data_IF_947850717547
#
_entry.id   IF_947850717547
#
_cell.length_a   1.000
_cell.length_b   1.000
_cell.length_c   1.000
_cell.angle_alpha   90.00
_cell.angle_beta   90.00
_cell.angle_gamma   90.00
#
_symmetry.space_group_name_H-M   'P 1'
#
loop_
_entity.id
_entity.type
_entity.pdbx_description
1 polymer ?
#
# COMPACT_ATOMS: atom_id res chain seq x y z
N UNK A 1 27.99 7.92 28.65
CA UNK A 1 26.60 8.51 28.16
C UNK A 1 27.23 9.59 27.54
N UNK A 2 26.76 10.26 26.17
CA UNK A 2 26.83 11.43 25.29
C UNK A 2 25.51 12.45 25.81
N UNK A 3 25.86 12.57 26.38
CA UNK A 3 24.63 13.84 27.09
C UNK A 3 24.38 14.91 25.92
N UNK A 4 23.23 14.48 25.02
CA UNK A 4 22.32 15.32 24.09
C UNK A 4 22.02 16.37 24.38
N UNK A 5 22.56 17.78 23.96
CA UNK A 5 22.19 18.74 23.95
C UNK A 5 21.07 18.83 23.19
N UNK A 6 20.08 20.50 23.70
CA UNK A 6 19.32 20.39 22.89
C UNK A 6 19.38 20.90 21.32
N UNK A 7 20.66 22.09 21.01
CA UNK A 7 21.03 22.16 19.79
C UNK A 7 21.61 20.89 18.93
N UNK A 8 22.11 19.64 19.50
CA UNK A 8 22.78 18.62 19.17
C UNK A 8 21.62 17.79 18.87
N UNK A 9 20.27 17.66 19.45
CA UNK A 9 19.09 16.69 19.28
C UNK A 9 18.53 17.60 18.20
N UNK A 10 17.89 18.68 18.36
CA UNK A 10 17.33 19.35 17.06
C UNK A 10 18.08 18.91 15.45
N UNK A 11 19.50 19.69 15.43
CA UNK A 11 20.54 19.00 14.53
C UNK A 11 20.34 17.59 13.89
N UNK A 12 20.23 16.72 14.46
CA UNK A 12 20.11 15.44 14.60
C UNK A 12 18.76 15.23 13.95
N UNK A 13 17.89 15.80 14.46
CA UNK A 13 16.37 15.59 13.50
C UNK A 13 16.27 16.33 12.39
N UNK A 14 16.91 17.27 12.11
CA UNK A 14 16.76 18.13 10.97
C UNK A 14 17.86 17.20 9.85
N UNK A 15 18.88 16.59 10.30
CA UNK A 15 19.52 15.60 9.47
C UNK A 15 18.74 14.35 9.12
N UNK A 16 18.05 14.10 9.86
CA UNK A 16 17.40 12.83 9.72
C UNK A 16 16.20 12.99 9.19
N UNK A 17 15.46 14.10 9.06
CA UNK A 17 14.78 14.77 8.36
C UNK A 17 14.78 15.27 6.98
N UNK A 18 15.74 15.45 6.53
CA UNK A 18 16.78 15.71 5.23
C UNK A 18 17.11 14.50 4.31
N UNK A 19 17.15 13.39 5.51
CA UNK A 19 17.53 11.83 4.67
C UNK A 19 16.24 11.39 4.48
N UNK A 20 15.23 11.25 5.07
CA UNK A 20 13.58 11.37 4.22
C UNK A 20 13.37 11.73 3.49
N UNK A 21 13.74 12.87 3.02
CA UNK A 21 13.36 13.93 1.64
C UNK A 21 14.07 12.99 0.92
N UNK A 22 15.32 12.81 0.75
CA UNK A 22 16.74 11.87 0.02
C UNK A 22 15.70 10.15 -0.70
N UNK A 23 15.30 9.88 0.32
CA UNK A 23 14.25 8.77 0.60
C UNK A 23 13.66 8.47 -0.82
N UNK A 24 12.73 9.80 -0.62
CA UNK A 24 11.49 10.07 -0.96
C UNK A 24 11.70 10.18 -2.60
N UNK A 25 12.86 10.76 -2.97
CA UNK A 25 13.58 10.87 -4.28
C UNK A 25 13.98 9.93 -4.87
N UNK A 26 14.79 9.39 -4.25
CA UNK A 26 14.96 8.00 -5.11
C UNK A 26 14.07 7.14 -4.99
N UNK A 27 12.40 7.12 -4.48
CA UNK A 27 10.92 6.60 -4.57
C UNK A 27 11.08 7.17 -6.07
N UNK A 28 11.12 8.31 -6.23
CA UNK A 28 10.27 8.80 -7.13
C UNK A 28 10.82 8.80 -8.10
N UNK A 29 12.14 8.52 -8.18
CA UNK A 29 13.27 7.71 -9.12
C UNK A 29 13.01 6.54 -9.61
N UNK A 30 12.48 5.64 -8.76
CA UNK A 30 12.45 4.05 -9.02
C UNK A 30 13.65 3.15 -8.47
N UNK A 31 14.39 3.81 -7.53
CA UNK A 31 15.31 3.36 -7.02
C UNK A 31 14.64 3.15 -5.80
N UNK A 32 13.87 1.49 -5.83
CA UNK A 32 13.07 1.01 -4.44
C UNK A 32 14.12 0.90 -3.40
N UNK A 33 15.41 0.00 -4.02
CA UNK A 33 15.86 -0.46 -3.18
C UNK A 33 17.05 0.30 -2.30
N UNK A 34 17.62 1.77 -3.32
CA UNK A 34 18.30 2.66 -2.14
C UNK A 34 17.21 3.24 -1.57
N UNK A 35 16.00 3.68 -1.81
CA UNK A 35 14.72 4.65 -1.24
C UNK A 35 14.54 3.38 0.79
N UNK A 36 14.57 2.25 0.32
CA UNK A 36 14.56 1.33 1.24
C UNK A 36 15.61 1.62 2.55
N UNK A 37 17.18 1.37 1.81
CA UNK A 37 17.83 1.55 2.87
C UNK A 37 17.64 2.68 3.34
N UNK A 38 17.37 3.84 2.99
CA UNK A 38 17.87 5.33 3.22
C UNK A 38 16.69 5.32 4.47
N UNK A 39 15.36 4.87 4.13
CA UNK A 39 14.32 4.73 5.26
C UNK A 39 14.42 3.92 6.66
N UNK A 40 15.32 2.90 6.39
CA UNK A 40 15.55 1.96 7.58
C UNK A 40 16.33 2.84 8.18
N UNK A 41 17.78 3.93 7.27
CA UNK A 41 18.48 4.51 8.60
C UNK A 41 18.25 5.81 9.11
N UNK A 42 16.75 6.38 8.77
CA UNK A 42 16.02 7.36 9.14
C UNK A 42 15.57 6.18 10.46
N UNK A 43 14.56 5.68 10.09
CA UNK A 43 13.95 4.83 11.38
C UNK A 43 14.53 4.61 12.86
N UNK A 44 16.07 3.80 12.36
CA UNK A 44 16.79 3.60 12.92
C UNK A 44 17.62 5.05 14.08
N UNK A 45 17.58 6.06 13.09
CA UNK A 45 17.90 6.88 14.33
C UNK A 45 17.07 8.05 14.74
N UNK A 46 15.51 7.73 14.37
CA UNK A 46 14.52 8.25 15.02
C UNK A 46 14.40 7.89 16.06
N UNK A 47 14.05 5.95 16.10
CA UNK A 47 14.29 4.98 17.32
C UNK A 47 14.89 5.86 18.23
N UNK A 48 16.45 5.59 18.23
CA UNK A 48 17.45 6.02 19.08
C UNK A 48 16.93 7.78 19.87
N UNK A 49 16.77 8.55 19.12
CA UNK A 49 15.51 9.81 19.75
C UNK A 49 14.87 9.70 20.27
N UNK A 50 14.09 8.68 20.56
CA UNK A 50 12.91 8.60 21.44
C UNK A 50 12.74 8.62 22.76
N UNK A 51 14.02 8.04 22.95
CA UNK A 51 13.59 8.26 24.88
C UNK A 51 14.51 9.70 25.03
N UNK A 52 15.94 10.15 24.57
CA UNK A 52 15.97 11.39 25.15
C UNK A 52 15.19 12.33 24.72
N UNK A 53 14.16 12.50 23.79
CA UNK A 53 13.02 13.47 23.44
C UNK A 53 12.05 13.28 24.62
N UNK A 54 11.49 11.87 24.88
CA UNK A 54 10.81 11.95 26.41
C UNK A 54 11.09 12.55 27.29
N UNK A 55 12.31 12.33 27.44
CA UNK A 55 12.48 12.83 29.06
C UNK A 55 12.93 14.07 28.85
N UNK A 56 13.50 15.20 27.78
CA UNK A 56 13.24 16.31 27.59
C UNK A 56 12.01 16.75 27.55
N UNK A 57 10.93 16.44 27.00
CA UNK A 57 9.46 16.53 27.24
C UNK A 57 8.97 16.84 28.77
N UNK A 58 9.53 16.22 29.49
CA UNK A 58 8.47 16.00 30.72
C UNK A 58 9.63 16.85 31.57
N UNK A 59 11.02 17.41 31.35
CA UNK A 59 11.67 18.38 31.77
C UNK A 59 11.28 20.20 31.85
N UNK A 60 11.06 19.86 30.48
CA UNK A 60 9.85 21.47 29.94
C UNK A 60 8.73 21.65 30.65
N UNK A 61 8.14 20.36 30.90
CA UNK A 61 6.45 20.74 31.63
C UNK A 61 6.63 21.23 32.88
N UNK A 62 7.91 20.79 33.45
CA UNK A 62 8.30 21.45 34.59
C UNK A 62 8.63 22.97 34.82
N UNK A 63 9.05 23.55 33.69
CA UNK A 63 9.77 24.79 34.25
C UNK A 63 8.71 25.33 33.54
N UNK A 64 7.83 25.75 32.87
CA UNK A 64 6.92 26.46 32.82
C UNK A 64 5.74 26.52 33.76
N UNK A 65 5.18 25.43 34.53
CA UNK A 65 4.44 25.23 35.81
C UNK A 65 4.79 26.01 36.77
N UNK A 66 5.76 26.57 37.19
CA UNK A 66 6.54 27.55 38.36
C UNK A 66 6.64 28.97 38.12
N UNK A 67 6.19 29.38 36.35
CA UNK A 67 6.51 30.77 36.41
C UNK A 67 5.04 31.62 36.39
N UNK A 68 5.01 32.19 37.10
CA UNK A 68 3.37 33.03 37.36
C UNK A 68 2.96 33.79 36.19
N UNK A 69 1.60 33.85 36.26
CA UNK A 69 0.64 34.99 35.88
C UNK A 69 1.43 36.66 35.69
N UNK A 70 1.86 37.08 35.20
CA UNK A 70 1.95 37.94 34.25
C UNK A 70 1.71 38.22 33.29
N UNK A 71 0.57 38.75 32.75
CA UNK A 71 0.25 39.28 31.40
C UNK A 71 1.09 41.11 30.66
N UNK A 72 1.79 40.95 30.14
CA UNK A 72 1.32 42.14 29.39
C UNK A 72 1.48 41.48 27.67
N UNK A 73 0.99 42.56 27.11
CA UNK A 73 0.42 42.98 25.62
C UNK A 73 1.36 43.38 25.01
N UNK A 74 2.20 43.36 23.72
CA UNK A 74 2.47 44.49 22.98
C UNK A 74 2.83 43.56 21.47
N UNK A 75 2.02 44.43 20.32
CA UNK A 75 2.15 43.76 19.05
C UNK A 75 3.27 43.79 18.25
N UNK A 76 3.16 43.58 17.13
CA UNK A 76 3.67 43.91 16.15
C UNK A 76 3.89 42.77 15.00
N UNK A 77 2.92 42.84 13.74
CA UNK A 77 3.33 42.25 12.45
C UNK A 77 4.62 42.06 11.98
N UNK A 78 4.74 41.14 11.15
CA UNK A 78 4.92 40.94 9.27
C UNK A 78 4.88 39.89 8.92
N UNK A 79 3.76 40.30 7.58
CA UNK A 79 3.73 39.70 6.56
C UNK A 79 4.57 39.41 5.33
N UNK A 80 4.71 38.33 5.24
CA UNK A 80 5.20 38.38 3.54
C UNK A 80 4.34 37.15 3.51
N UNK A 81 4.14 37.14 1.74
CA UNK A 81 2.97 36.40 1.18
C UNK A 81 4.05 35.59 0.24
N UNK A 82 3.52 34.81 -0.33
CA UNK A 82 4.39 34.28 -1.98
C UNK A 82 5.15 32.95 -1.20
N UNK A 83 4.79 31.90 -2.57
CA UNK A 83 3.89 31.48 -3.87
C UNK A 83 4.05 30.20 -3.95
N UNK A 84 3.21 28.96 -4.18
CA UNK A 84 2.28 29.16 -5.55
C UNK A 84 1.94 27.75 -6.75
N UNK A 85 1.50 27.34 -7.09
CA UNK A 85 1.26 26.26 -7.87
C UNK A 85 0.85 24.95 -7.80
N UNK A 86 -0.27 24.23 -8.16
CA UNK A 86 -0.99 24.24 -8.39
C UNK A 86 -1.32 22.77 -8.83
N UNK A 87 -2.52 22.08 -9.16
CA UNK A 87 -3.68 22.77 -9.54
C UNK A 87 -5.20 21.46 -9.41
N UNK A 88 -6.42 21.45 -9.96
CA UNK A 88 -6.88 20.88 -10.25
C UNK A 88 -7.96 19.87 -9.15
N UNK A 89 -8.88 19.56 -8.76
CA UNK A 89 -10.42 20.28 -9.52
C UNK A 89 -11.31 18.89 -9.47
N UNK A 90 -12.47 19.49 -8.58
CA UNK A 90 -13.81 18.94 -8.58
C UNK A 90 -14.69 18.90 -7.66
N UNK A 91 -16.06 19.90 -8.11
CA UNK A 91 -16.52 20.35 -6.55
C UNK A 91 -17.69 19.39 -6.35
N UNK A 92 -18.19 19.24 -5.13
CA UNK A 92 -19.46 18.69 -4.86
C UNK A 92 -20.39 19.47 -3.74
N UNK A 93 -21.30 20.21 -4.04
CA UNK A 93 -22.07 20.62 -2.61
C UNK A 93 -22.89 19.91 -1.94
N UNK A 94 -22.38 20.01 -0.40
CA UNK A 94 -23.29 19.23 0.47
C UNK A 94 -23.13 20.17 2.34
N UNK A 95 -24.10 20.62 1.85
CA UNK A 95 -24.49 21.78 3.60
C UNK A 95 -24.50 20.62 4.44
N UNK A 96 -23.93 20.58 5.72
CA UNK A 96 -23.75 19.67 6.82
C UNK A 96 -22.95 20.43 7.61
N UNK A 97 -23.36 21.39 8.37
CA UNK A 97 -23.34 21.65 10.33
C UNK A 97 -21.80 21.01 10.90
N UNK A 98 -20.61 21.46 11.05
CA UNK A 98 -19.80 21.40 11.88
C UNK A 98 -19.19 22.15 12.83
N UNK A 99 -19.65 21.65 14.02
CA UNK A 99 -19.57 21.94 15.30
C UNK A 99 -18.18 22.99 15.44
N UNK A 100 -17.07 24.19 15.72
CA UNK A 100 -16.22 24.63 15.99
C UNK A 100 -16.02 23.85 17.32
N UNK A 101 -14.43 22.73 16.96
CA UNK A 101 -13.49 22.61 17.95
C UNK A 101 -12.53 23.30 17.37
N UNK A 102 -12.49 24.53 17.99
CA UNK A 102 -11.17 25.35 17.22
C UNK A 102 -10.40 25.21 18.23
N UNK A 103 -9.45 24.28 18.28
CA UNK A 103 -8.37 23.58 18.74
C UNK A 103 -7.15 24.75 18.41
N UNK A 104 -6.65 26.15 19.54
CA UNK A 104 -5.68 26.86 19.07
C UNK A 104 -4.53 26.24 18.82
N UNK A 105 -3.80 26.00 17.93
CA UNK A 105 -2.88 25.59 16.81
C UNK A 105 -1.53 25.40 17.37
N UNK A 106 -1.22 25.08 18.64
CA UNK A 106 -0.08 25.42 18.85
C UNK A 106 1.03 24.72 17.96
N UNK A 107 1.95 25.30 17.73
CA UNK A 107 3.26 24.53 17.24
C UNK A 107 3.13 22.88 17.76
N UNK A 108 3.72 22.05 16.81
CA UNK A 108 3.70 20.49 17.03
C UNK A 108 4.62 20.37 17.77
N UNK A 109 4.76 19.85 18.78
CA UNK A 109 5.86 19.31 19.81
C UNK A 109 7.41 19.24 19.06
N UNK A 110 8.38 18.73 19.44
CA UNK A 110 9.33 18.14 18.47
C UNK A 110 9.12 16.62 18.64
N UNK A 111 8.70 15.69 19.62
CA UNK A 111 8.62 14.32 20.02
C UNK A 111 6.85 14.25 18.83
N UNK A 112 6.27 15.25 18.68
CA UNK A 112 5.19 14.98 17.55
C UNK A 112 5.81 15.13 16.43
N UNK A 113 6.97 15.86 15.84
CA UNK A 113 7.22 16.01 14.70
C UNK A 113 7.86 14.42 14.34
N UNK A 114 8.73 14.09 15.56
CA UNK A 114 9.57 13.05 15.88
C UNK A 114 8.50 12.03 15.29
N UNK A 115 7.79 11.68 15.99
CA UNK A 115 6.43 10.35 16.02
C UNK A 115 5.54 10.41 14.49
N UNK A 116 5.33 11.71 13.65
CA UNK A 116 4.77 11.50 12.70
C UNK A 116 5.93 11.62 11.54
N UNK A 117 7.22 11.88 11.64
CA UNK A 117 8.17 11.20 10.94
C UNK A 117 8.38 9.96 10.91
N UNK A 118 8.31 9.35 11.76
CA UNK A 118 8.28 7.61 12.38
C UNK A 118 6.94 7.00 11.23
N UNK A 119 5.92 7.35 11.41
CA UNK A 119 5.01 7.06 10.68
C UNK A 119 5.08 7.49 9.22
N UNK A 120 5.28 8.53 9.00
CA UNK A 120 5.21 8.63 7.26
C UNK A 120 6.07 7.83 6.52
N UNK A 121 7.58 7.30 7.32
CA UNK A 121 8.50 6.60 7.29
C UNK A 121 7.81 4.99 6.88
N UNK A 122 6.93 4.74 7.66
CA UNK A 122 7.02 3.51 7.43
C UNK A 122 5.56 3.30 6.63
N UNK A 123 4.62 4.29 6.14
CA UNK A 123 4.65 4.53 5.50
C UNK A 123 4.89 4.40 3.82
N UNK A 124 5.80 5.23 3.95
CA UNK A 124 6.73 5.00 2.75
C UNK A 124 7.56 3.90 2.30
N UNK A 125 8.27 3.26 3.64
CA UNK A 125 8.47 1.38 3.35
C UNK A 125 7.58 0.64 3.16
N UNK A 126 6.26 0.24 3.28
CA UNK A 126 5.32 -0.07 3.26
C UNK A 126 5.11 0.04 1.75
N UNK A 127 4.95 1.35 1.34
CA UNK A 127 4.92 1.69 -0.59
C UNK A 127 6.25 0.99 -1.11
N UNK A 128 7.49 1.63 -0.65
CA UNK A 128 8.12 0.72 -1.74
C UNK A 128 8.46 -0.76 -1.55
N UNK A 129 8.00 -1.34 -0.58
CA UNK A 129 7.50 -2.39 -0.51
C UNK A 129 6.30 -3.39 -1.52
N UNK A 130 5.16 -2.64 -1.61
CA UNK A 130 4.17 -2.72 -2.37
C UNK A 130 4.55 -2.81 -4.10
N UNK A 131 5.43 -1.76 -3.97
CA UNK A 131 5.91 -1.22 -5.54
C UNK A 131 7.02 -2.32 -5.91
N UNK A 132 8.02 -2.81 -4.92
CA UNK A 132 9.14 -3.71 -4.89
C UNK A 132 8.01 -5.02 -5.47
N UNK A 133 6.81 -5.83 -4.84
CA UNK A 133 5.95 -6.60 -5.06
C UNK A 133 5.97 -6.54 -7.20
N UNK A 134 5.37 -5.32 -7.30
CA UNK A 134 5.06 -5.42 -8.58
C UNK A 134 6.11 -5.59 -9.30
N UNK A 135 7.64 -5.10 -9.05
CA UNK A 135 8.65 -5.35 -9.87
C UNK A 135 9.44 -7.00 -9.73
N UNK A 136 9.11 -7.80 -8.53
CA UNK A 136 9.57 -9.22 -8.90
C UNK A 136 9.74 -10.01 -7.78
N UNK A 137 9.09 -9.93 -5.99
CA UNK A 137 9.39 -10.51 -5.05
C UNK A 137 8.17 -11.05 -4.23
N UNK A 138 7.08 -10.54 -4.52
CA UNK A 138 5.68 -11.25 -3.57
C UNK A 138 5.93 -10.95 -2.13
N UNK A 139 6.94 -10.25 -1.48
CA UNK A 139 7.28 -10.21 -0.38
C UNK A 139 6.09 -9.33 0.78
N UNK A 140 4.68 -9.57 0.34
CA UNK A 140 3.52 -9.17 0.72
C UNK A 140 3.68 -9.23 2.65
N UNK A 141 4.09 -10.13 3.08
CA UNK A 141 4.37 -10.20 4.90
C UNK A 141 5.06 -9.09 5.62
N UNK A 142 6.28 -8.44 4.28
CA UNK A 142 6.93 -7.68 4.82
C UNK A 142 5.80 -6.13 4.57
N UNK A 143 5.56 -5.87 4.07
CA UNK A 143 4.55 -5.10 3.40
C UNK A 143 3.42 -4.94 5.25
N UNK A 144 3.27 -6.00 5.32
CA UNK A 144 1.88 -6.13 6.27
C UNK A 144 2.55 -5.78 7.84
N UNK A 145 3.45 -6.24 7.87
CA UNK A 145 4.41 -5.55 9.22
C UNK A 145 4.66 -4.53 9.05
N UNK A 146 4.94 -3.82 7.98
CA UNK A 146 5.26 -2.18 7.75
C UNK A 146 4.05 -1.71 8.03
N UNK A 147 2.95 -2.21 7.18
CA UNK A 147 1.64 -1.48 7.85
C UNK A 147 0.81 -1.47 8.99
N UNK A 148 1.27 -2.58 9.78
CA UNK A 148 1.13 -2.89 11.24
C UNK A 148 1.57 -1.87 12.05
N UNK A 149 3.07 -1.70 11.68
CA UNK A 149 3.79 -0.93 12.68
C UNK A 149 3.28 0.55 12.62
N UNK A 150 2.94 0.68 11.53
CA UNK A 150 2.33 2.30 11.32
C UNK A 150 0.91 2.19 11.82
N UNK A 151 -0.03 1.44 11.84
CA UNK A 151 -1.04 1.25 13.05
C UNK A 151 -1.04 1.22 14.10
N UNK A 152 -0.02 0.62 14.53
CA UNK A 152 0.56 0.98 16.16
C UNK A 152 0.55 1.86 16.47
N UNK A 153 1.48 2.84 15.79
CA UNK A 153 1.43 4.47 16.11
C UNK A 153 0.25 5.25 16.24
N UNK A 154 -0.73 4.68 14.98
CA UNK A 154 -2.13 5.78 14.60
C UNK A 154 -3.02 4.22 14.27
N UNK A 155 -3.55 4.24 14.98
CA UNK A 155 -4.73 3.13 15.04
C UNK A 155 -5.86 3.44 13.80
N UNK A 156 -5.86 4.53 13.33
CA UNK A 156 -6.95 4.56 12.63
C UNK A 156 -6.92 5.54 11.38
N UNK A 157 -5.40 5.12 10.94
CA UNK A 157 -5.25 6.49 10.15
C UNK A 157 -5.24 5.49 8.46
N UNK A 158 -5.92 6.46 7.46
CA UNK A 158 -6.58 5.68 6.29
C UNK A 158 -5.64 5.29 5.79
N UNK A 159 -4.24 5.68 5.45
CA UNK A 159 -3.28 5.30 4.36
C UNK A 159 -2.90 3.71 5.01
N UNK A 160 -2.58 4.16 6.46
CA UNK A 160 -2.41 2.46 6.80
C UNK A 160 -3.44 1.27 6.36
N UNK A 161 -4.68 1.36 6.84
CA UNK A 161 -5.31 0.64 6.87
C UNK A 161 -5.41 0.04 5.51
N UNK A 162 -5.36 1.06 3.88
CA UNK A 162 -5.42 0.95 2.60
C UNK A 162 -4.10 -0.12 2.79
N UNK A 163 -3.13 0.34 3.26
CA UNK A 163 -2.20 -0.58 2.45
C UNK A 163 -2.00 -2.01 3.31
N UNK A 164 -2.24 -1.88 4.37
CA UNK A 164 -2.49 -3.40 5.11
C UNK A 164 -3.17 -4.18 4.56
N UNK A 165 -4.35 -3.55 4.03
CA UNK A 165 -5.79 -4.47 3.01
C UNK A 165 -5.01 -4.60 1.81
N UNK A 166 -4.19 -3.63 0.90
CA UNK A 166 -3.40 -4.08 -0.33
C UNK A 166 -2.79 -5.07 -0.17
N UNK A 167 -1.68 -5.02 1.17
CA UNK A 167 -0.95 -6.22 1.84
C UNK A 167 -1.70 -7.89 2.04
N UNK A 168 -2.88 -7.31 2.57
CA UNK A 168 -3.57 -8.87 3.04
C UNK A 168 -4.06 -9.32 1.54
N UNK A 169 -5.10 -8.64 0.42
CA UNK A 169 -5.05 -8.93 -0.76
C UNK A 169 -3.76 -9.70 -1.40
N UNK A 170 -2.96 -8.99 -1.70
CA UNK A 170 -1.92 -9.75 -1.79
C UNK A 170 -1.39 -10.99 -1.59
N UNK A 171 -1.46 -11.28 0.33
CA UNK A 171 -1.46 -12.44 0.38
C UNK A 171 -2.54 -13.92 0.28
N UNK A 172 -3.23 -13.33 -0.57
CA UNK A 172 -4.79 -14.46 -0.91
C UNK A 172 -6.10 -14.16 0.21
N UNK A 173 -5.53 -13.15 1.22
CA UNK A 173 -6.77 -13.10 1.95
C UNK A 173 -7.60 -11.54 1.33
N UNK A 174 -8.64 -12.38 0.19
CA UNK A 174 -9.63 -11.65 -0.69
C UNK A 174 -10.18 -11.12 0.54
N UNK A 175 -11.36 -11.94 1.07
CA UNK A 175 -12.33 -11.45 1.96
C UNK A 175 -12.07 -10.75 3.16
N UNK A 176 -11.01 -10.51 3.86
CA UNK A 176 -10.71 -9.45 4.49
C UNK A 176 -9.77 -8.30 4.19
N UNK A 177 -9.24 -7.81 3.38
CA UNK A 177 -8.87 -6.93 2.34
C UNK A 177 -10.01 -6.37 2.02
N UNK A 178 -11.07 -7.29 1.26
CA UNK A 178 -11.98 -6.39 0.34
C UNK A 178 -13.26 -5.72 1.94
N UNK A 179 -13.46 -6.71 2.68
CA UNK A 179 -14.21 -5.78 3.77
C UNK A 179 -13.35 -4.61 4.47
N UNK A 180 -11.97 -4.67 4.98
CA UNK A 180 -11.00 -3.41 5.24
C UNK A 180 -11.07 -2.24 4.29
N UNK A 181 -11.46 -2.55 3.31
CA UNK A 181 -11.31 -1.28 2.09
C UNK A 181 -12.57 -0.79 1.72
N UNK A 182 -13.87 -1.74 1.93
CA UNK A 182 -15.03 -1.34 2.01
C UNK A 182 -15.22 -0.19 3.33
N UNK A 183 -14.83 -0.94 4.71
CA UNK A 183 -15.19 0.09 5.64
C UNK A 183 -14.33 1.07 5.64
N UNK A 184 -13.11 1.20 5.15
CA UNK A 184 -12.32 2.34 4.83
C UNK A 184 -12.97 3.40 3.98
N UNK A 185 -13.60 3.10 2.77
CA UNK A 185 -14.79 3.88 1.44
C UNK A 185 -15.45 4.88 2.58
N UNK A 186 -16.44 3.95 3.90
CA UNK A 186 -17.33 4.36 4.51
C UNK A 186 -16.71 5.76 5.43
N UNK A 187 -15.58 5.31 5.90
CA UNK A 187 -15.25 6.00 6.71
C UNK A 187 -14.46 7.80 6.14
N UNK A 188 -13.92 7.70 4.78
CA UNK A 188 -12.90 7.98 4.20
C UNK A 188 -13.33 7.52 2.68
N UNK A 189 -14.47 8.30 1.99
CA UNK A 189 -14.12 7.89 0.49
C UNK A 189 -13.33 8.50 -0.69
N UNK A 190 -12.46 7.98 -1.08
CA UNK A 190 -11.41 7.92 -1.77
C UNK A 190 -11.35 7.78 -3.32
N UNK A 191 -10.95 7.91 -4.26
CA UNK A 191 -11.11 7.72 -5.49
C UNK A 191 -10.11 6.27 -5.48
N UNK A 192 -8.84 6.47 -4.92
CA UNK A 192 -7.69 5.35 -5.00
C UNK A 192 -8.55 4.02 -5.03
N UNK A 193 -9.52 3.87 -3.27
CA UNK A 193 -9.90 2.95 -2.84
C UNK A 193 -11.14 2.27 -3.67
N UNK A 194 -11.96 3.44 -4.43
CA UNK A 194 -12.69 3.01 -5.52
C UNK A 194 -12.19 2.03 -6.51
N UNK A 195 -11.09 2.40 -7.13
CA UNK A 195 -10.01 2.14 -8.25
C UNK A 195 -9.55 0.78 -7.78
N UNK A 196 -9.22 0.33 -5.90
CA UNK A 196 -8.47 -0.58 -6.14
C UNK A 196 -9.47 -1.98 -5.52
N UNK A 197 -11.34 -1.61 -5.21
CA UNK A 197 -12.16 -2.08 -5.14
C UNK A 197 -12.24 -2.78 -6.54
N UNK A 198 -12.46 -2.15 -7.70
CA UNK A 198 -12.97 -2.03 -9.05
C UNK A 198 -12.00 -2.86 -9.60
N UNK A 199 -10.68 -3.00 -9.34
CA UNK A 199 -9.56 -3.77 -9.84
C UNK A 199 -9.68 -5.12 -9.10
N UNK A 200 -9.97 -5.31 -8.02
CA UNK A 200 -10.53 -6.49 -7.19
C UNK A 200 -11.37 -7.40 -7.82
N UNK A 201 -12.56 -6.70 -7.84
CA UNK A 201 -13.76 -7.20 -8.65
C UNK A 201 -13.31 -7.83 -9.89
N UNK A 202 -12.75 -6.80 -11.07
CA UNK A 202 -12.08 -7.67 -12.53
C UNK A 202 -11.54 -8.92 -12.41
N UNK A 203 -10.30 -8.73 -11.38
CA UNK A 203 -9.55 -10.22 -10.70
C UNK A 203 -10.73 -11.14 -10.40
N UNK A 204 -11.56 -10.84 -9.00
CA UNK A 204 -12.29 -11.78 -8.86
C UNK A 204 -13.34 -12.73 -10.30
N UNK A 205 -13.59 -11.79 -11.03
CA UNK A 205 -14.93 -12.11 -12.56
C UNK A 205 -13.65 -12.87 -13.37
N UNK A 206 -12.26 -12.46 -13.32
CA UNK A 206 -11.13 -13.34 -13.95
C UNK A 206 -11.38 -14.71 -13.52
N UNK A 207 -11.20 -14.99 -11.73
CA UNK A 207 -10.98 -16.15 -11.30
C UNK A 207 -12.41 -16.89 -11.19
N UNK A 208 -13.36 -16.14 -11.14
CA UNK A 208 -14.53 -16.95 -11.86
C UNK A 208 -14.95 -17.65 -13.02
N UNK A 209 -14.39 -17.00 -14.18
CA UNK A 209 -14.45 -17.59 -15.23
C UNK A 209 -13.45 -18.51 -15.55
N UNK A 210 -12.61 -18.36 -15.04
CA UNK A 210 -11.22 -19.63 -14.74
C UNK A 210 -11.88 -20.89 -14.30
N UNK A 211 -12.57 -20.68 -12.85
CA UNK A 211 -12.87 -21.78 -12.21
C UNK A 211 -13.83 -22.61 -13.18
N UNK A 212 -15.23 -21.52 -13.69
CA UNK A 212 -16.28 -21.86 -14.23
C UNK A 212 -15.81 -22.82 -15.50
N UNK A 213 -15.03 -22.69 -16.08
CA UNK A 213 -14.54 -23.46 -17.61
C UNK A 213 -13.93 -24.58 -16.92
N UNK A 214 -13.39 -24.70 -15.68
CA UNK A 214 -12.74 -25.83 -15.71
C UNK A 214 -13.51 -26.67 -14.80
N UNK A 215 -14.54 -26.14 -14.17
CA UNK A 215 -15.61 -27.27 -13.70
C UNK A 215 -16.19 -27.24 -15.06
N UNK A 216 -16.28 -26.85 -15.77
CA UNK A 216 -17.44 -27.33 -17.12
C UNK A 216 -16.33 -28.65 -17.60
N UNK A 217 -15.54 -28.49 -17.89
CA UNK A 217 -14.22 -29.00 -18.12
C UNK A 217 -14.16 -30.66 -17.87
N UNK A 218 -14.51 -30.76 -16.33
CA UNK A 218 -14.66 -31.44 -15.30
C UNK A 218 -15.87 -32.50 -15.33
N UNK A 219 -16.91 -31.48 -15.96
CA UNK A 219 -18.48 -32.00 -15.84
C UNK A 219 -18.35 -32.98 -17.23
N UNK A 220 -18.01 -32.05 -18.48
CA UNK A 220 -18.50 -32.56 -19.65
C UNK A 220 -16.83 -34.29 -19.44
N UNK A 221 -16.06 -34.48 -19.45
CA UNK A 221 -15.04 -35.49 -19.05
C UNK A 221 -15.98 -36.54 -18.57
N UNK A 222 -16.51 -36.06 -17.48
CA UNK A 222 -17.62 -37.11 -16.73
C UNK A 222 -18.35 -37.67 -17.28
N UNK A 223 -18.89 -37.32 -17.84
CA UNK A 223 -20.08 -37.32 -18.76
C UNK A 223 -19.73 -38.35 -20.16
N UNK A 224 -18.61 -38.05 -20.48
CA UNK A 224 -17.86 -38.70 -21.64
C UNK A 224 -17.89 -40.21 -21.04
N UNK A 225 -17.41 -40.00 -19.88
CA UNK A 225 -16.36 -41.08 -19.51
C UNK A 225 -17.97 -42.34 -18.75
N UNK A 226 -18.88 -41.82 -18.39
CA UNK A 226 -20.09 -42.56 -18.24
C UNK A 226 -20.82 -42.94 -19.10
N UNK A 227 -20.70 -42.01 -20.63
CA UNK A 227 -21.48 -42.37 -21.54
C UNK A 227 -20.48 -43.79 -21.97
N UNK A 228 -19.03 -43.90 -22.45
CA UNK A 228 -18.25 -44.82 -22.78
C UNK A 228 -18.25 -45.91 -22.24
N UNK A 229 -18.34 -46.37 -20.53
CA UNK A 229 -18.27 -47.21 -19.80
C UNK A 229 -20.27 -47.46 -19.95
N UNK A 230 -21.15 -47.20 -20.29
CA UNK A 230 -22.20 -47.57 -20.53
C UNK A 230 -22.43 -48.57 -22.30
N UNK A 231 -20.96 -48.12 -22.97
CA UNK A 231 -21.32 -49.29 -24.27
C UNK A 231 -20.61 -50.31 -24.05
N UNK A 232 -19.52 -50.05 -22.67
CA UNK A 232 -18.74 -51.65 -23.25
C UNK A 232 -19.57 -52.67 -22.07
N UNK A 233 -20.39 -52.68 -21.38
CA UNK A 233 -21.36 -53.68 -20.78
C UNK A 233 -22.33 -53.87 -21.22
N UNK A 234 -22.65 -53.18 -22.52
CA UNK A 234 -23.40 -53.52 -23.74
C UNK A 234 -23.59 -54.93 -24.99
N UNK A 235 -22.17 -54.88 -24.69
CA UNK A 235 -21.88 -55.33 -25.64
C UNK A 235 -21.50 -57.00 -25.76
N UNK A 236 -22.55 -58.02 -25.16
CA UNK A 236 -23.04 -59.03 -25.29
C UNK A 236 -24.40 -59.18 -26.09
N UNK A 237 -24.21 -58.96 -27.08
CA UNK A 237 -25.83 -59.04 -27.44
C UNK A 237 -26.19 -58.52 -28.75
N UNK A 238 -26.07 -58.68 -30.02
CA UNK A 238 -25.99 -58.80 -31.44
C UNK A 238 -25.43 -57.85 -32.39
N UNK A 239 -24.75 -58.61 -33.14
CA UNK A 239 -24.10 -58.52 -34.36
C UNK A 239 -25.43 -57.39 -35.28
N UNK A 240 -24.60 -56.31 -36.18
CA UNK A 240 -25.08 -56.26 -37.74
C UNK A 240 -24.01 -55.01 -38.38
N UNK A 241 -23.41 -55.29 -39.33
CA UNK A 241 -22.62 -54.48 -40.11
C UNK A 241 -23.28 -53.07 -41.06
N UNK A 242 -21.77 -52.88 -41.34
CA UNK A 242 -22.34 -51.44 -42.59
C UNK A 242 -21.39 -50.16 -41.54
N UNK A 243 -21.51 -49.63 -42.03
CA UNK A 243 -20.56 -49.13 -43.61
C UNK A 243 -19.48 -47.83 -43.14
N UNK A 244 -18.38 -47.93 -44.14
CA UNK A 244 -17.28 -47.42 -44.07
C UNK A 244 -17.22 -46.11 -44.53
N UNK A 245 -16.92 -44.94 -43.98
CA UNK A 245 -16.21 -44.08 -44.61
C UNK A 245 -15.77 -42.67 -44.06
N UNK A 246 -14.37 -42.16 -44.43
CA UNK A 246 -13.72 -40.79 -44.51
C UNK A 246 -13.44 -40.63 -43.51
N UNK A 247 -12.02 -40.62 -43.16
CA UNK A 247 -10.80 -39.40 -42.67
C UNK A 247 -11.12 -38.29 -42.79
N UNK A 248 -11.30 -37.51 -41.77
CA UNK A 248 -10.54 -35.78 -41.99
C UNK A 248 -9.91 -35.48 -41.15
N UNK A 249 -8.63 -35.41 -41.45
CA UNK A 249 -7.45 -34.63 -39.70
C UNK A 249 -7.78 -33.53 -38.98
N UNK A 250 -7.57 -33.02 -37.90
CA UNK A 250 -7.91 -32.17 -37.48
C UNK A 250 -6.26 -32.09 -37.42
N UNK A 251 -5.94 -30.31 -38.10
CA UNK A 251 -5.03 -29.44 -38.12
C UNK A 251 -4.74 -28.74 -36.87
N UNK A 252 -3.36 -29.25 -35.98
CA UNK A 252 -2.83 -28.56 -35.00
C UNK A 252 -2.66 -27.14 -35.18
N UNK A 253 -3.06 -25.53 -34.84
CA UNK A 253 -2.41 -24.21 -34.86
C UNK A 253 -1.36 -24.71 -33.34
N UNK A 254 -0.24 -24.66 -34.02
CA UNK A 254 1.21 -24.67 -33.45
C UNK A 254 1.07 -23.34 -32.30
N UNK A 255 2.19 -23.52 -31.31
CA UNK A 255 2.55 -22.25 -30.09
C UNK A 255 3.77 -21.31 -31.28
N UNK A 256 3.18 -20.16 -30.86
CA UNK A 256 3.83 -19.07 -31.46
C UNK A 256 4.65 -18.39 -30.60
N UNK A 257 5.59 -18.92 -29.80
CA UNK A 257 7.12 -18.57 -28.85
C UNK A 257 7.48 -17.54 -30.32
N UNK A 258 7.44 -15.72 -29.89
CA UNK A 258 7.89 -15.06 -30.36
C UNK A 258 8.36 -14.00 -28.82
N UNK A 259 10.19 -14.64 -28.95
CA UNK A 259 11.71 -13.78 -28.28
C UNK A 259 10.97 -12.44 -28.99
N UNK A 260 10.92 -11.88 -28.67
CA UNK A 260 11.68 -10.10 -29.18
C UNK A 260 13.11 -9.89 -28.27
N UNK A 261 14.21 -10.12 -28.66
CA UNK A 261 15.61 -9.34 -28.42
C UNK A 261 15.81 -8.21 -29.54
N UNK A 262 15.70 -7.13 -28.78
CA UNK A 262 16.33 -5.79 -29.81
C UNK A 262 16.73 -4.90 -28.36
N UNK A 263 17.40 -3.86 -28.27
CA UNK A 263 18.50 -4.19 -29.33
C UNK A 263 19.65 -2.95 -28.32
N UNK A 264 20.72 -3.41 -27.98
CA UNK A 264 21.81 -2.65 -27.48
C UNK A 264 22.36 -1.48 -28.70
N UNK A 265 22.08 -0.41 -28.15
CA UNK A 265 22.48 0.89 -28.26
C UNK A 265 22.79 1.49 -27.49
N UNK A 266 23.93 2.62 -27.03
CA UNK A 266 25.35 3.04 -28.04
C UNK A 266 25.33 4.27 -27.70
N UNK A 267 26.88 4.59 -27.30
CA UNK A 267 27.49 5.93 -27.16
C UNK A 267 27.07 7.28 -26.60
N UNK A 268 27.67 7.65 -25.62
CA UNK A 268 28.34 8.57 -25.59
C UNK A 268 28.26 8.98 -23.98
#
# INVERSE_FOLDING_TARGET
>A
MTMYTKQSLKAHIDKTLKLRIEGNDKLLAGDLQGALRTYHLVLLSLRGLESPIQNFSVLAKSEEDSGGSSSEEEGGGQKEKEGGGGGGGGGGDSKGKRSAETKTASEPTEGEKVKSAILNTHLNMAKCRENSIYIKQEKWEKALRAAEAAKRLHSDHPKAVFREAQARLGLGEIYNGRKMLQNLQKKHPDSAITAALQKLELDEKARQKKADLQFRGIFAAKSKAFAAKKSEDGEKGASTSGEKSKQAAPESPAEASTSKADAATGAA
#
